data_IF_534220662138
#
_entry.id   IF_534220662138
#
_cell.length_a   1.000
_cell.length_b   1.000
_cell.length_c   1.000
_cell.angle_alpha   90.00
_cell.angle_beta   90.00
_cell.angle_gamma   90.00
#
_symmetry.space_group_name_H-M   'P 1'
#
loop_
_entity.id
_entity.type
_entity.pdbx_description
1 polymer ?
#
# COMPACT_ATOMS: atom_id res chain seq x y z
N UNK A 1 2.36 -7.19 1.14
CA UNK A 1 2.87 -6.22 0.11
C UNK A 1 1.47 -5.18 -0.25
N UNK A 2 1.43 -4.11 0.19
CA UNK A 2 0.12 -3.04 -0.21
C UNK A 2 0.20 -2.43 -1.50
N UNK A 3 -0.47 -2.52 -2.48
CA UNK A 3 -0.13 -1.59 -3.77
C UNK A 3 -1.73 -1.01 -3.83
N UNK A 4 -1.49 0.35 -3.05
CA UNK A 4 -2.73 1.51 -3.51
C UNK A 4 -2.53 2.20 -4.96
N UNK A 5 -1.76 1.47 -5.93
CA UNK A 5 -1.80 2.06 -7.70
C UNK A 5 -2.44 0.53 -7.97
N UNK A 6 -3.44 0.52 -9.07
CA UNK A 6 -3.92 -0.46 -9.62
C UNK A 6 -3.22 -0.52 -11.04
N UNK A 7 -2.34 0.43 -11.58
CA UNK A 7 -1.68 0.27 -12.91
C UNK A 7 -0.55 -0.18 -12.70
N UNK A 8 0.06 0.12 -11.90
CA UNK A 8 1.31 -0.75 -11.40
C UNK A 8 1.16 -2.61 -10.97
N UNK A 9 -0.39 -2.65 -10.10
CA UNK A 9 -0.35 -3.93 -9.85
C UNK A 9 -0.08 -4.98 -10.26
N UNK A 10 -0.56 -5.43 -11.42
CA UNK A 10 -0.26 -6.25 -12.82
C UNK A 10 1.20 -6.36 -12.92
N UNK A 11 2.10 -5.09 -12.77
CA UNK A 11 3.61 -5.34 -13.24
C UNK A 11 4.66 -5.98 -12.28
N UNK A 12 4.09 -5.37 -10.91
CA UNK A 12 4.82 -5.75 -10.05
C UNK A 12 4.20 -7.50 -9.58
N UNK A 13 3.40 -7.78 -9.87
CA UNK A 13 2.87 -9.23 -9.79
C UNK A 13 3.33 -10.08 -10.86
N UNK A 14 3.80 -9.44 -11.54
CA UNK A 14 4.26 -10.05 -12.92
C UNK A 14 6.21 -10.03 -12.50
N UNK A 15 5.92 -8.91 -12.27
CA UNK A 15 8.03 -9.55 -11.83
C UNK A 15 8.14 -10.20 -10.63
N UNK A 16 7.35 -9.95 -9.44
CA UNK A 16 7.75 -10.56 -8.09
C UNK A 16 7.24 -12.72 -8.27
N UNK A 17 6.48 -12.52 -8.83
CA UNK A 17 5.70 -14.16 -9.52
C UNK A 17 6.83 -15.18 -9.09
N UNK A 18 8.24 -15.02 -10.02
CA UNK A 18 9.01 -15.33 -10.45
C UNK A 18 10.43 -15.58 -8.98
N UNK A 19 9.99 -14.55 -8.19
CA UNK A 19 10.68 -14.16 -7.06
C UNK A 19 10.54 -15.15 -5.60
N UNK A 20 9.10 -15.36 -5.85
CA UNK A 20 8.69 -15.99 -4.99
C UNK A 20 7.22 -15.98 -4.08
N UNK A 21 6.50 -16.87 -3.19
CA UNK A 21 5.15 -16.34 -2.82
C UNK A 21 5.33 -15.06 -2.14
N UNK A 22 4.70 -13.84 -2.93
CA UNK A 22 4.76 -13.08 -1.96
C UNK A 22 2.79 -12.82 -2.38
N UNK A 23 2.61 -11.99 -0.81
CA UNK A 23 1.22 -11.62 -0.33
C UNK A 23 1.08 -10.17 -1.48
N UNK A 24 0.16 -9.76 -2.06
CA UNK A 24 0.21 -8.72 -2.89
C UNK A 24 -1.61 -8.33 -2.64
N UNK A 25 -1.72 -7.38 -1.48
CA UNK A 25 -3.16 -6.83 -1.66
C UNK A 25 -3.18 -5.30 -2.03
N UNK A 26 -4.60 -4.96 -2.77
CA UNK A 26 -4.56 -3.68 -3.46
C UNK A 26 -5.33 -2.67 -2.52
N UNK A 27 -5.51 -2.05 -2.83
CA UNK A 27 -6.09 -0.48 -2.28
C UNK A 27 -6.91 0.10 -3.47
N UNK A 28 -7.83 0.74 -3.00
CA UNK A 28 -8.74 1.35 -4.60
C UNK A 28 -8.75 2.82 -4.23
N UNK A 29 -8.40 3.21 -3.14
CA UNK A 29 -7.80 4.59 -2.85
C UNK A 29 -7.20 4.69 -1.42
N UNK A 30 -6.67 5.89 -0.67
CA UNK A 30 -5.74 6.28 0.23
C UNK A 30 -6.77 5.80 1.34
N UNK A 31 -7.92 5.66 1.34
CA UNK A 31 -8.73 5.42 3.28
C UNK A 31 -8.84 3.68 3.02
N UNK A 32 -9.28 3.25 1.87
CA UNK A 32 -8.88 1.63 1.73
C UNK A 32 -7.48 1.02 1.97
N UNK A 33 -6.69 1.57 1.73
CA UNK A 33 -5.43 1.64 1.31
C UNK A 33 -4.43 1.68 3.33
N UNK A 34 -5.59 2.36 3.95
CA UNK A 34 -4.79 3.10 5.50
C UNK A 34 -5.65 1.87 5.87
N UNK A 35 -6.90 1.10 5.92
CA UNK A 35 -7.87 -0.06 6.73
C UNK A 35 -7.03 -0.96 6.51
N UNK A 36 -6.49 -1.23 4.96
CA UNK A 36 -6.04 -2.75 4.77
C UNK A 36 -4.05 -2.74 5.41
N UNK A 37 -3.79 -1.23 5.82
CA UNK A 37 -2.51 -1.36 6.77
C UNK A 37 -2.40 -1.63 7.70
N UNK A 38 -3.52 -1.27 8.43
CA UNK A 38 -4.40 -1.74 10.19
C UNK A 38 -4.58 -3.21 10.23
N UNK A 39 -5.21 -3.90 8.71
CA UNK A 39 -5.51 -5.02 9.04
C UNK A 39 -4.63 -5.99 9.04
N UNK A 40 -3.51 -6.17 7.66
CA UNK A 40 -2.69 -6.54 7.40
C UNK A 40 -1.12 -6.56 7.97
N UNK A 41 -0.76 -5.19 8.55
CA UNK A 41 0.32 -5.18 8.69
C UNK A 41 1.07 -5.36 7.53
N UNK A 42 1.09 -4.64 6.54
CA UNK A 42 2.48 -5.06 5.01
C UNK A 42 3.44 -4.49 5.48
N UNK A 43 4.78 -5.51 5.03
CA UNK A 43 5.78 -5.41 5.00
C UNK A 43 6.51 -4.31 4.51
N UNK A 44 5.66 -3.82 3.23
CA UNK A 44 5.87 -2.92 2.12
C UNK A 44 4.95 -2.07 1.30
N UNK A 45 5.01 -0.86 1.05
CA UNK A 45 3.46 -0.26 0.36
C UNK A 45 3.79 0.63 -0.77
N UNK A 46 3.10 0.31 -1.73
CA UNK A 46 3.24 0.90 -3.02
C UNK A 46 2.00 2.05 -2.73
N UNK A 47 2.59 3.21 -2.66
CA UNK A 47 1.23 4.06 -2.42
C UNK A 47 1.45 4.85 -3.93
N UNK A 48 0.34 5.72 -4.52
CA UNK A 48 -0.06 6.58 -5.85
C UNK A 48 -0.06 7.26 -4.86
N UNK A 49 0.52 8.76 -5.23
CA UNK A 49 0.25 10.26 -5.04
C UNK A 49 -1.41 11.03 -5.56
N UNK A 50 -1.55 10.26 -6.59
CA UNK A 50 -2.57 10.81 -7.37
C UNK A 50 -4.05 9.80 -7.27
N UNK A 51 -4.47 10.25 -6.21
CA UNK A 51 -5.99 9.41 -5.83
C UNK A 51 -7.18 10.44 -5.56
N UNK A 52 -8.06 9.75 -6.20
CA UNK A 52 -9.66 10.59 -5.42
C UNK A 52 -9.80 10.15 -4.09
N UNK A 53 -10.51 11.27 -3.51
CA UNK A 53 -10.54 10.94 -1.92
C UNK A 53 -9.62 11.29 -1.37
N UNK A 54 -8.59 10.51 -0.96
CA UNK A 54 -7.38 10.64 0.11
C UNK A 54 -6.33 10.48 -0.78
N UNK A 55 -5.41 11.33 -0.92
CA UNK A 55 -4.05 11.19 -1.74
C UNK A 55 -3.53 10.98 -0.99
N UNK A 56 -1.50 10.60 -1.45
CA UNK A 56 -0.85 9.55 -1.23
C UNK A 56 -0.35 10.02 0.26
N UNK A 57 -0.24 11.59 -0.03
CA UNK A 57 0.71 12.77 1.19
C UNK A 57 -0.25 12.36 2.62
N UNK A 58 -1.55 12.34 2.40
CA UNK A 58 -2.45 12.47 3.24
C UNK A 58 -2.62 10.61 4.04
N UNK A 59 -2.27 9.56 3.36
CA UNK A 59 -1.77 8.35 3.68
C UNK A 59 -0.77 8.35 4.55
N UNK A 60 0.38 9.10 4.16
CA UNK A 60 2.05 8.75 4.72
C UNK A 60 1.64 9.59 5.69
N UNK A 61 0.47 10.71 5.85
CA UNK A 61 0.97 11.27 7.22
C UNK A 61 0.21 10.40 8.00
N UNK A 62 -0.92 10.03 8.21
CA UNK A 62 -1.63 8.87 9.18
C UNK A 62 -0.56 8.16 9.54
N UNK A 63 0.22 7.70 8.55
CA UNK A 63 1.03 6.16 8.98
C UNK A 63 2.37 6.77 9.50
N UNK A 64 2.52 8.30 9.17
CA UNK A 64 3.56 8.76 10.79
C UNK A 64 2.90 9.26 11.52
N UNK A 65 1.55 9.26 12.03
CA UNK A 65 1.34 9.02 13.11
C UNK A 65 0.90 8.45 14.24
N UNK A 66 1.01 6.79 13.53
CA UNK A 66 0.70 5.55 14.33
C UNK A 66 1.88 4.89 14.46
N UNK A 67 2.29 4.91 15.61
CA UNK A 67 3.60 4.59 16.29
C UNK A 67 3.63 3.25 15.62
N UNK A 68 2.86 2.21 15.53
CA UNK A 68 3.08 0.78 15.02
C UNK A 68 3.05 0.55 13.56
N UNK A 69 2.66 1.75 13.14
CA UNK A 69 2.87 1.61 11.21
C UNK A 69 4.08 2.53 10.84
N UNK A 70 5.19 3.14 11.69
CA UNK A 70 6.34 3.98 10.88
C UNK A 70 6.88 2.98 10.90
N UNK A 71 7.33 2.19 10.98
CA UNK A 71 8.05 1.33 10.66
C UNK A 71 8.11 0.83 9.43
N UNK A 72 7.03 1.01 9.08
CA UNK A 72 6.65 0.01 7.52
C UNK A 72 7.26 1.65 6.39
N UNK A 73 7.91 0.84 5.48
CA UNK A 73 8.49 1.44 4.45
C UNK A 73 7.69 1.92 3.25
#
# INVERSE_FOLDING_TARGET
MLVVDLSIRDKLTGFLRPQGPHQITSAIDGQDGLDLIRENSPDLIFLDLMMPRMDGYQVLDALKKEDDLRSIP
#
